data_IF_976474655905
#
_entry.id   IF_976474655905
#
_cell.length_a   1.000
_cell.length_b   1.000
_cell.length_c   1.000
_cell.angle_alpha   90.00
_cell.angle_beta   90.00
_cell.angle_gamma   90.00
#
_symmetry.space_group_name_H-M   'P 1'
#
loop_
_entity.id
_entity.type
_entity.pdbx_description
1 polymer ?
#
# COMPACT_ATOMS: atom_id res chain seq x y z
N UNK A 1 30.33 -4.11 -2.49
CA UNK A 1 29.35 -3.73 -3.17
C UNK A 1 29.03 -2.53 -2.89
N UNK A 2 29.13 -1.66 -3.59
CA UNK A 2 28.53 0.11 -3.29
C UNK A 2 27.21 0.11 -2.38
N UNK A 3 26.66 0.35 -1.34
CA UNK A 3 25.60 0.73 -1.08
C UNK A 3 24.55 1.85 -2.14
N UNK A 4 23.98 1.40 -2.64
CA UNK A 4 23.02 3.30 -3.46
C UNK A 4 22.99 3.69 -2.39
N UNK A 5 23.11 5.36 -2.77
CA UNK A 5 22.21 5.88 -1.53
C UNK A 5 21.25 6.64 -2.25
N UNK A 6 20.72 6.78 -1.23
CA UNK A 6 18.89 7.52 -1.06
C UNK A 6 18.60 8.74 -2.60
N UNK A 7 18.00 8.60 -3.41
CA UNK A 7 17.98 9.65 -4.26
C UNK A 7 17.38 10.72 -4.00
N UNK A 8 17.65 11.65 -4.27
CA UNK A 8 16.94 13.38 -3.86
C UNK A 8 15.16 13.11 -4.90
N UNK A 9 15.14 12.30 -5.83
CA UNK A 9 13.85 12.27 -6.24
C UNK A 9 13.36 11.06 -7.04
N UNK A 10 12.74 10.13 -6.62
CA UNK A 10 12.16 9.15 -6.86
C UNK A 10 10.66 9.50 -7.00
N UNK A 11 10.10 9.18 -8.04
CA UNK A 11 8.40 9.39 -7.99
C UNK A 11 7.87 8.70 -7.48
N UNK A 12 6.97 8.35 -7.14
CA UNK A 12 5.86 7.84 -7.20
C UNK A 12 5.09 6.92 -7.52
N UNK A 13 4.44 5.72 -7.75
CA UNK A 13 3.88 5.39 -8.62
C UNK A 13 2.41 6.41 -8.73
N UNK A 14 1.82 6.13 -10.13
CA UNK A 14 0.11 6.73 -10.44
C UNK A 14 -1.07 5.87 -9.49
N UNK A 15 -1.93 7.54 -8.96
CA UNK A 15 -2.29 6.46 -7.49
C UNK A 15 -2.19 6.58 -6.24
N UNK A 16 -0.29 6.34 -6.10
CA UNK A 16 -0.11 6.72 -4.77
C UNK A 16 -0.20 7.58 -3.94
N UNK A 17 -0.72 7.51 -3.31
CA UNK A 17 -1.35 8.74 -2.09
C UNK A 17 0.11 9.86 -1.41
N UNK A 18 0.37 8.76 -0.72
CA UNK A 18 1.83 9.55 0.38
C UNK A 18 2.49 8.36 0.46
N UNK A 19 4.07 8.85 0.81
CA UNK A 19 4.63 7.97 1.44
C UNK A 19 5.45 8.68 2.59
N UNK A 20 6.42 7.19 3.38
CA UNK A 20 7.11 7.16 4.26
C UNK A 20 8.75 7.24 4.10
N UNK A 21 9.45 7.71 5.53
CA UNK A 21 10.70 8.31 4.82
C UNK A 21 11.68 7.32 4.23
N UNK A 22 12.59 7.45 3.61
CA UNK A 22 13.45 6.42 2.97
C UNK A 22 14.09 5.79 4.42
N UNK A 23 14.21 4.42 4.53
CA UNK A 23 15.02 3.57 5.34
C UNK A 23 15.95 3.19 4.63
N UNK A 24 17.40 3.68 5.38
CA UNK A 24 18.66 2.86 5.42
C UNK A 24 18.28 1.48 5.55
N UNK A 25 18.94 0.80 4.15
CA UNK A 25 19.08 -1.16 4.11
C UNK A 25 20.34 -1.20 3.16
N UNK A 26 20.34 -2.37 3.14
CA UNK A 26 21.35 -3.22 2.59
C UNK A 26 20.38 -4.19 1.81
N UNK A 27 20.37 -4.16 0.61
CA UNK A 27 21.80 -3.68 -0.49
C UNK A 27 21.33 -2.50 -0.54
N UNK A 28 20.08 -2.13 -0.83
CA UNK A 28 19.62 -0.60 -1.25
C UNK A 28 18.47 -0.11 0.07
N UNK A 29 18.38 1.26 -0.03
CA UNK A 29 17.69 1.69 0.84
C UNK A 29 16.09 1.64 0.24
N UNK A 30 15.05 1.49 0.79
CA UNK A 30 13.64 1.50 0.67
C UNK A 30 12.43 2.36 1.46
N UNK A 31 11.38 2.68 1.11
CA UNK A 31 10.55 3.48 1.92
C UNK A 31 8.94 3.15 1.66
N UNK A 32 7.98 3.22 1.93
CA UNK A 32 6.81 2.52 2.17
C UNK A 32 6.08 3.21 1.63
N UNK A 33 5.08 2.93 0.56
CA UNK A 33 4.09 4.29 -0.57
C UNK A 33 2.94 3.57 -0.12
N UNK A 34 1.97 4.17 -0.01
CA UNK A 34 0.67 3.99 0.67
C UNK A 34 -0.35 5.04 -0.60
N UNK A 35 -1.62 4.56 -0.82
CA UNK A 35 -2.51 4.66 -1.51
C UNK A 35 -3.75 5.28 -0.87
N UNK A 36 -4.88 5.60 -1.31
CA UNK A 36 -5.90 6.41 -0.71
C UNK A 36 -6.54 5.54 0.27
N UNK A 37 -6.80 6.30 1.50
CA UNK A 37 -7.57 5.21 2.29
C UNK A 37 -9.35 5.48 1.74
N UNK A 38 -9.92 3.91 1.68
CA UNK A 38 -10.95 3.72 1.32
C UNK A 38 -12.10 3.57 2.62
N UNK A 39 -13.09 4.40 3.09
CA UNK A 39 -14.01 4.65 3.58
C UNK A 39 -14.98 3.33 3.74
N UNK A 40 -15.79 2.94 4.55
CA UNK A 40 -17.14 2.32 4.13
C UNK A 40 -18.13 3.30 5.16
N UNK A 41 -19.39 3.37 4.17
CA UNK A 41 -20.51 4.21 4.94
C UNK A 41 -20.80 3.82 6.07
N UNK A 42 -20.77 4.92 7.34
CA UNK A 42 -21.75 4.44 8.73
C UNK A 42 -21.02 3.50 8.98
N UNK A 43 -19.55 2.70 8.72
CA UNK A 43 -18.61 2.13 9.52
C UNK A 43 -17.27 2.87 9.81
N UNK A 44 -16.68 2.14 10.24
CA UNK A 44 -15.19 2.70 10.60
C UNK A 44 -14.39 2.11 10.41
N UNK A 45 -14.42 1.12 8.99
CA UNK A 45 -13.50 0.28 8.22
C UNK A 45 -12.54 0.98 7.29
N UNK A 46 -11.09 1.04 7.18
CA UNK A 46 -10.58 1.22 6.21
C UNK A 46 -9.80 0.62 5.56
N UNK A 47 -9.97 0.62 4.36
CA UNK A 47 -8.68 0.37 3.33
C UNK A 47 -7.63 0.65 2.78
N UNK A 48 -6.61 0.34 3.10
CA UNK A 48 -5.20 1.46 2.48
C UNK A 48 -4.30 0.42 1.71
N UNK A 49 -4.01 0.25 0.83
CA UNK A 49 -3.45 0.04 -0.23
C UNK A 49 -1.58 -0.01 0.16
N UNK A 50 -0.70 -0.24 0.30
CA UNK A 50 1.03 -0.36 0.71
C UNK A 50 1.65 -1.17 0.03
N UNK A 51 2.80 -0.99 -0.28
CA UNK A 51 3.86 -1.35 -1.28
C UNK A 51 5.14 -0.63 -0.99
N UNK A 52 6.18 -1.74 -0.73
CA UNK A 52 7.47 -1.05 -0.73
C UNK A 52 8.32 -0.63 -1.89
N UNK A 53 9.00 0.70 -2.33
CA UNK A 53 9.75 1.19 -3.55
C UNK A 53 11.05 1.37 -2.76
N UNK A 54 12.20 0.71 -3.77
CA UNK A 54 13.15 0.99 -3.74
C UNK A 54 13.73 2.20 -4.46
N UNK A 55 14.88 2.07 -4.02
CA UNK A 55 15.88 3.38 -4.15
C UNK A 55 16.26 3.65 -5.83
N UNK A 56 16.57 2.26 -6.47
CA UNK A 56 15.61 2.59 -8.13
C UNK A 56 15.03 2.70 -8.64
N UNK A 57 13.32 2.99 -7.57
CA UNK A 57 11.78 3.63 -8.13
C UNK A 57 11.16 2.57 -8.65
N UNK A 58 11.93 1.02 -8.52
CA UNK A 58 10.84 -0.14 -8.43
C UNK A 58 10.04 -0.66 -7.15
N UNK A 59 8.85 -1.26 -7.50
CA UNK A 59 8.36 -1.76 -6.37
C UNK A 59 8.12 -3.16 -6.09
N UNK A 60 8.50 -3.51 -5.10
CA UNK A 60 8.32 -4.80 -4.53
C UNK A 60 7.63 -5.49 -5.07
N UNK A 61 8.08 -6.61 -5.51
CA UNK A 61 7.03 -8.15 -6.48
C UNK A 61 6.63 -8.90 -5.18
N UNK A 62 7.14 -8.75 -3.72
CA UNK A 62 6.54 -10.03 -2.66
C UNK A 62 7.84 -10.35 -2.85
N UNK A 63 9.47 -10.45 -3.60
CA UNK A 63 10.71 -11.35 -3.44
C UNK A 63 10.84 -10.65 -1.94
N UNK A 64 10.87 -9.42 -1.10
CA UNK A 64 11.12 -8.82 0.07
C UNK A 64 9.97 -8.76 0.96
N UNK A 65 8.87 -8.14 0.47
CA UNK A 65 7.80 -8.14 1.20
C UNK A 65 6.83 -7.59 -0.27
N UNK A 66 5.78 -8.57 0.16
CA UNK A 66 4.81 -8.73 -0.74
C UNK A 66 3.83 -7.33 -0.84
N UNK A 67 3.28 -6.62 -1.83
CA UNK A 67 2.30 -5.32 -1.71
C UNK A 67 1.16 -6.08 -1.19
N UNK A 68 0.81 -5.45 -0.52
CA UNK A 68 -0.45 -5.47 0.30
C UNK A 68 -1.49 -4.47 1.00
N UNK A 69 -2.83 -4.95 1.11
CA UNK A 69 -4.01 -4.04 1.76
C UNK A 69 -4.06 -4.14 2.98
N UNK A 70 -4.23 -3.50 3.66
CA UNK A 70 -4.48 -3.09 5.03
C UNK A 70 -6.27 -2.79 4.86
N UNK A 71 -6.60 -3.72 5.93
CA UNK A 71 -8.09 -3.84 6.47
C UNK A 71 -7.79 -3.14 8.04
N UNK A 72 -8.51 -1.86 8.09
CA UNK A 72 -8.41 -1.48 9.97
C UNK A 72 -9.92 -1.47 10.60
N UNK A 73 -10.25 -1.62 11.77
CA UNK A 73 -10.92 -1.57 12.38
C UNK A 73 -12.30 -2.85 12.07
N UNK A 74 -12.06 -4.37 11.52
CA UNK A 74 -12.67 -5.13 11.45
C UNK A 74 -12.42 -5.77 13.11
N UNK A 75 -13.48 -5.55 13.88
CA UNK A 75 -13.33 -6.24 15.01
C UNK A 75 -14.61 -6.71 15.19
N UNK A 76 -15.03 -7.74 16.04
CA UNK A 76 -16.60 -8.44 16.37
C UNK A 76 -17.08 -7.20 17.13
N UNK A 77 -16.89 -6.81 17.78
CA UNK A 77 -17.19 -5.45 18.50
C UNK A 77 -17.89 -4.43 17.35
N UNK A 78 -17.67 -4.92 16.25
CA UNK A 78 -18.31 -3.43 15.02
C UNK A 78 -18.49 -3.97 13.77
N UNK A 79 -19.41 -5.10 14.28
CA UNK A 79 -19.96 -5.65 12.85
C UNK A 79 -20.44 -5.06 11.73
N UNK A 80 -20.20 -5.90 10.68
CA UNK A 80 -20.68 -5.30 9.13
C UNK A 80 -22.33 -5.25 8.91
N UNK A 81 -22.74 -4.37 8.40
CA UNK A 81 -24.20 -5.13 7.71
C UNK A 81 -23.56 -5.88 6.60
N UNK A 82 -25.07 -6.67 5.59
CA UNK A 82 -24.62 -7.18 4.10
C UNK A 82 -24.59 -6.06 3.51
N UNK A 83 -24.78 -5.03 3.12
CA UNK A 83 -24.17 -4.18 2.49
C UNK A 83 -23.01 -3.61 2.43
N UNK A 84 -22.34 -3.14 4.33
CA UNK A 84 -21.21 -2.63 4.36
C UNK A 84 -20.12 -4.18 3.87
N UNK A 85 -20.72 -5.08 4.12
CA UNK A 85 -19.89 -6.26 3.75
C UNK A 85 -19.68 -6.34 2.14
N UNK A 86 -20.52 -6.00 1.41
CA UNK A 86 -20.14 -5.71 0.04
C UNK A 86 -19.34 -4.45 -0.76
N UNK A 87 -20.04 -3.32 0.20
CA UNK A 87 -18.80 -1.89 0.01
C UNK A 87 -17.24 -2.64 0.31
N UNK A 88 -16.98 -2.84 1.64
CA UNK A 88 -15.98 -3.09 2.11
C UNK A 88 -15.16 -4.51 1.09
N UNK A 89 -15.93 -5.47 0.67
CA UNK A 89 -15.17 -6.40 -0.44
C UNK A 89 -15.14 -5.42 -2.22
N UNK A 90 -15.89 -4.57 -2.32
CA UNK A 90 -15.32 -3.51 -3.32
C UNK A 90 -14.30 -2.93 -3.17
N UNK A 91 -14.23 -2.08 -1.95
CA UNK A 91 -13.22 -1.55 -1.95
C UNK A 91 -11.76 -2.32 -1.62
N UNK A 92 -11.78 -3.44 -0.94
CA UNK A 92 -10.48 -4.55 -1.12
C UNK A 92 -10.15 -5.04 -2.27
N UNK A 93 -11.38 -5.38 -3.23
CA UNK A 93 -10.78 -5.34 -4.71
C UNK A 93 -10.22 -3.98 -5.44
N UNK A 94 -10.96 -2.57 -5.37
CA UNK A 94 -10.21 -2.26 -6.08
C UNK A 94 -9.23 -1.41 -5.40
N UNK A 95 -8.32 -1.62 -4.40
CA UNK A 95 -6.73 -1.26 -3.45
C UNK A 95 -6.03 -2.35 -4.29
N UNK A 96 -6.52 -3.80 -4.22
CA UNK A 96 -5.79 -4.88 -4.85
C UNK A 96 -5.10 -4.44 -6.58
N UNK A 97 -6.36 -4.40 -7.07
CA UNK A 97 -5.77 -3.76 -8.65
C UNK A 97 -5.08 -2.47 -8.40
N UNK A 98 -4.86 -1.34 -7.57
CA UNK A 98 -4.72 -0.62 -8.02
C UNK A 98 -2.77 -0.70 -7.16
N UNK A 99 -3.01 -1.59 -6.36
CA UNK A 99 -1.51 -2.19 -5.74
C UNK A 99 -0.88 -2.88 -6.60
N UNK A 100 -1.66 -4.15 -7.57
CA UNK A 100 -1.06 -4.83 -8.68
C UNK A 100 -0.16 -3.98 -9.90
N UNK A 101 -1.82 -2.78 -10.18
CA UNK A 101 -0.87 -1.54 -11.22
C UNK A 101 0.47 -0.95 -10.96
N UNK A 102 0.78 -0.71 -9.27
CA UNK A 102 2.38 -0.62 -8.70
C UNK A 102 3.66 -0.95 -9.69
N UNK A 103 3.48 -2.99 -9.45
CA UNK A 103 4.11 -3.55 -9.55
C UNK A 103 4.29 -4.19 -10.79
N UNK A 104 3.17 -3.96 -11.84
CA UNK A 104 3.41 -4.49 -13.08
C UNK A 104 3.72 -3.28 -14.24
N UNK A 105 5.08 -2.44 -13.79
CA UNK A 105 5.49 -1.36 -14.17
C UNK A 105 6.82 -1.56 -14.48
#
# INVERSE_FOLDING_TARGET
MSATSIPDSVALPPGAYTQDTWQAAEPQPYRIILGGDRTIAGHRAVVSPSAVQWADGSVDDGRTEAPHVYAFNLEESNPLTTDQARELAAALLAAADEVDGWVAR
#
